data_IF_338321774401
#
_entry.id   IF_338321774401
#
_cell.length_a   1.000
_cell.length_b   1.000
_cell.length_c   1.000
_cell.angle_alpha   90.00
_cell.angle_beta   90.00
_cell.angle_gamma   90.00
#
_symmetry.space_group_name_H-M   'P 1'
#
loop_
_entity.id
_entity.type
_entity.pdbx_description
1 polymer ?
#
# COMPACT_ATOMS: atom_id res chain seq x y z
N UNK A 1 10.73 -18.23 3.92
CA UNK A 1 11.25 -17.12 4.28
C UNK A 1 10.91 -16.34 5.61
N UNK A 2 11.86 -15.72 6.18
CA UNK A 2 11.50 -15.14 7.65
C UNK A 2 10.87 -13.83 7.39
N UNK A 3 10.02 -13.43 7.95
CA UNK A 3 9.37 -11.95 7.83
C UNK A 3 10.32 -10.89 8.35
N UNK A 4 11.16 -11.44 9.02
CA UNK A 4 12.20 -9.97 9.10
C UNK A 4 12.95 -9.51 7.79
N UNK A 5 13.31 -10.65 6.69
CA UNK A 5 13.78 -9.77 5.48
C UNK A 5 12.41 -9.04 4.36
N UNK A 6 11.17 -9.00 4.98
CA UNK A 6 10.25 -8.20 4.61
C UNK A 6 10.08 -6.62 5.19
N UNK A 7 11.07 -6.37 5.97
CA UNK A 7 10.85 -5.30 6.69
C UNK A 7 11.96 -4.05 5.72
N UNK A 8 12.44 -4.45 4.75
CA UNK A 8 13.35 -3.30 4.03
C UNK A 8 14.17 -3.55 2.72
N UNK A 9 12.71 -3.73 1.97
CA UNK A 9 12.65 -3.28 0.35
C UNK A 9 11.40 -2.37 0.04
N UNK A 10 11.08 -1.01 0.43
CA UNK A 10 10.27 -0.43 -0.18
C UNK A 10 9.88 -0.52 -1.78
N UNK A 11 8.89 0.20 -2.19
CA UNK A 11 9.10 0.56 -4.38
C UNK A 11 9.05 1.40 -4.10
N UNK A 12 10.21 2.08 -4.96
CA UNK A 12 10.31 3.28 -5.06
C UNK A 12 9.86 3.64 -6.26
N UNK A 13 8.96 4.90 -6.47
CA UNK A 13 7.94 5.37 -7.53
C UNK A 13 8.07 6.63 -7.29
N UNK A 14 7.48 6.91 -9.08
CA UNK A 14 7.74 8.47 -9.07
C UNK A 14 6.19 9.13 -9.19
N UNK A 15 5.41 9.85 -8.32
CA UNK A 15 4.66 10.88 -8.47
C UNK A 15 4.57 12.27 -8.91
N UNK A 16 4.26 12.73 -10.26
CA UNK A 16 4.61 13.88 -10.53
C UNK A 16 6.48 13.58 -10.80
N UNK A 17 6.82 15.10 -10.22
CA UNK A 17 8.46 15.14 -10.13
C UNK A 17 8.88 14.65 -8.95
N UNK A 18 8.54 14.32 -8.20
CA UNK A 18 8.93 13.68 -6.89
C UNK A 18 8.83 11.79 -6.77
N UNK A 19 10.30 11.59 -6.38
CA UNK A 19 10.03 10.18 -6.09
C UNK A 19 9.61 10.01 -4.58
N UNK A 20 9.02 8.68 -4.71
CA UNK A 20 8.28 7.84 -3.21
C UNK A 20 8.89 6.65 -2.74
N UNK A 21 8.46 6.35 -1.54
CA UNK A 21 8.93 5.26 -1.39
C UNK A 21 7.55 4.59 -0.54
N UNK A 22 7.17 3.85 -1.33
CA UNK A 22 6.11 2.45 -0.63
C UNK A 22 6.86 2.06 0.43
N UNK A 23 7.06 1.96 2.03
CA UNK A 23 7.61 1.34 2.69
C UNK A 23 6.40 0.45 3.02
N UNK A 24 6.36 -0.45 3.40
CA UNK A 24 5.34 -1.61 4.48
C UNK A 24 5.74 -2.06 5.60
N UNK A 25 6.09 -0.66 6.19
CA UNK A 25 6.06 -0.58 7.31
C UNK A 25 4.26 0.10 8.67
N UNK A 26 4.69 -0.73 10.15
CA UNK A 26 3.78 -0.43 10.93
C UNK A 26 3.04 0.81 10.26
N UNK A 27 3.88 2.18 10.34
CA UNK A 27 2.91 3.41 10.07
C UNK A 27 2.02 3.73 8.96
N UNK A 28 2.94 2.93 7.91
CA UNK A 28 1.89 2.72 6.69
C UNK A 28 0.42 1.80 6.98
N UNK A 29 0.63 0.77 7.59
CA UNK A 29 -0.57 0.29 8.22
C UNK A 29 -1.41 0.70 9.02
N UNK A 30 -0.90 1.42 10.16
CA UNK A 30 -1.96 2.39 10.72
C UNK A 30 -2.44 2.95 10.04
N UNK A 31 -2.16 3.98 8.98
CA UNK A 31 -2.78 5.16 8.13
C UNK A 31 -3.34 4.45 7.54
N UNK A 32 -3.00 3.14 6.73
CA UNK A 32 -4.06 2.01 5.83
C UNK A 32 -5.48 1.80 6.54
N UNK A 33 -5.32 1.59 7.88
CA UNK A 33 -6.32 1.00 8.71
C UNK A 33 -7.12 2.01 9.17
N UNK A 34 -6.80 3.73 9.71
CA UNK A 34 -7.06 4.90 9.98
C UNK A 34 -8.27 5.32 8.79
N UNK A 35 -8.18 4.89 6.99
CA UNK A 35 -9.07 4.92 5.96
C UNK A 35 -9.74 3.68 5.77
N UNK A 36 -9.69 2.88 6.21
CA UNK A 36 -10.43 1.50 5.88
C UNK A 36 -11.70 1.07 7.25
N UNK A 37 -11.07 1.75 8.74
CA UNK A 37 -11.43 0.94 9.91
C UNK A 37 -11.12 -0.48 10.00
N UNK A 38 -10.55 -1.61 8.89
CA UNK A 38 -10.52 -2.83 9.06
C UNK A 38 -9.40 -2.59 7.82
N UNK A 39 -7.99 -3.49 8.20
CA UNK A 39 -7.19 -3.67 7.48
C UNK A 39 -6.77 -5.15 6.56
N UNK A 40 -7.44 -5.65 7.15
CA UNK A 40 -8.17 -6.79 6.39
C UNK A 40 -8.91 -6.96 5.11
N UNK A 41 -9.56 -5.72 5.19
CA UNK A 41 -10.47 -4.93 4.11
C UNK A 41 -9.78 -4.58 2.97
N UNK A 42 -8.75 -3.77 3.52
CA UNK A 42 -7.81 -3.09 2.75
C UNK A 42 -6.55 -3.96 2.30
N UNK A 43 -6.38 -5.17 2.31
CA UNK A 43 -5.71 -5.75 1.29
C UNK A 43 -6.34 -6.76 0.90
N UNK A 44 -7.61 -7.30 1.10
CA UNK A 44 -8.69 -7.97 0.05
C UNK A 44 -9.02 -6.88 -1.14
N UNK A 45 -8.89 -5.58 -1.07
CA UNK A 45 -9.45 -4.57 -2.04
C UNK A 45 -7.95 -4.41 -2.66
N UNK A 46 -6.93 -4.40 -2.16
CA UNK A 46 -5.37 -4.04 -2.91
C UNK A 46 -5.08 -5.43 -3.68
N UNK A 47 -5.71 -6.55 -3.36
CA UNK A 47 -5.48 -7.79 -3.95
C UNK A 47 -6.06 -8.17 -5.57
N UNK A 48 -7.47 -7.15 -5.09
CA UNK A 48 -8.43 -7.16 -6.08
C UNK A 48 -8.55 -5.83 -7.01
N UNK A 49 -7.16 -5.09 -6.72
CA UNK A 49 -6.25 -3.75 -7.68
C UNK A 49 -7.50 -2.98 -7.56
N UNK A 50 -8.72 -2.59 -6.64
CA UNK A 50 -9.37 -1.26 -6.42
C UNK A 50 -9.22 0.04 -6.46
N UNK A 51 -9.12 0.63 -7.45
CA UNK A 51 -8.75 1.97 -7.79
C UNK A 51 -8.39 2.89 -6.60
N UNK A 52 -9.22 2.24 -5.55
CA UNK A 52 -9.42 2.84 -4.08
C UNK A 52 -8.66 2.67 -3.18
N UNK A 53 -8.37 1.58 -3.60
CA UNK A 53 -7.58 0.53 -2.29
C UNK A 53 -6.01 1.18 -3.13
N UNK A 54 -5.90 1.24 -4.31
CA UNK A 54 -4.02 1.42 -4.59
C UNK A 54 -3.69 3.07 -3.96
N UNK A 55 -5.23 3.98 -4.35
CA UNK A 55 -5.03 5.36 -3.93
C UNK A 55 -4.72 5.82 -2.45
N UNK A 56 -5.68 4.64 -1.54
CA UNK A 56 -5.44 5.07 -0.09
C UNK A 56 -3.98 3.76 0.20
N UNK A 57 -3.86 3.37 -0.08
CA UNK A 57 -2.44 2.57 0.24
C UNK A 57 -1.07 4.13 -0.14
N UNK A 58 -1.40 4.45 -1.35
CA UNK A 58 0.05 5.52 -1.72
C UNK A 58 -0.09 6.99 -0.51
N UNK A 59 -1.17 6.88 -0.39
CA UNK A 59 -1.92 8.01 0.32
C UNK A 59 -1.06 7.48 2.18
N UNK A 60 -1.28 6.50 2.70
CA UNK A 60 -1.03 5.99 3.71
C UNK A 60 0.52 6.04 3.88
N UNK A 61 1.32 5.73 2.56
CA UNK A 61 2.59 5.57 2.30
C UNK A 61 2.96 7.01 2.54
N UNK A 62 2.91 7.96 2.00
CA UNK A 62 2.78 9.69 1.91
C UNK A 62 3.04 9.89 3.48
N UNK A 63 1.67 9.73 3.65
CA UNK A 63 1.08 10.26 5.01
C UNK A 63 1.94 9.86 6.16
N UNK A 64 2.48 8.68 6.82
CA UNK A 64 3.53 8.26 7.65
C UNK A 64 4.70 8.87 7.44
N UNK A 65 5.05 9.58 6.04
CA UNK A 65 6.16 10.55 6.42
C UNK A 65 6.09 12.00 6.02
N UNK A 66 4.78 12.21 5.69
CA UNK A 66 4.14 13.05 5.62
C UNK A 66 3.11 13.65 6.18
N UNK A 67 2.83 13.84 7.19
CA UNK A 67 1.79 14.25 8.11
C UNK A 67 0.35 15.62 7.26
N UNK A 68 0.72 16.47 6.56
CA UNK A 68 -0.09 17.24 6.50
C UNK A 68 -1.13 16.77 4.83
N UNK A 69 -0.07 15.79 4.51
CA UNK A 69 -1.14 15.23 2.75
C UNK A 69 -2.05 14.85 2.88
N UNK A 70 -3.11 14.80 2.15
CA UNK A 70 -4.34 14.14 1.97
C UNK A 70 -4.80 13.45 0.73
N UNK A 71 -6.53 12.44 0.97
CA UNK A 71 -6.49 11.35 -0.08
C UNK A 71 -6.63 12.05 -1.51
N UNK A 72 -7.29 13.18 -1.44
CA UNK A 72 -7.84 14.44 -2.33
C UNK A 72 -6.28 14.54 -3.69
N UNK A 73 -5.07 15.02 -2.60
CA UNK A 73 -4.20 15.10 -3.25
C UNK A 73 -3.33 14.50 -4.02
N UNK A 74 -3.29 13.29 -3.24
CA UNK A 74 -2.41 12.10 -3.71
C UNK A 74 -3.31 11.86 -4.64
N UNK A 75 -4.79 11.62 -4.92
CA UNK A 75 -5.84 11.51 -6.20
C UNK A 75 -4.91 12.31 -7.29
N UNK A 76 -4.89 13.70 -7.37
CA UNK A 76 -4.09 14.08 -8.51
C UNK A 76 -3.45 14.20 -8.80
N UNK A 77 -2.36 13.49 -8.13
CA UNK A 77 -0.81 13.03 -8.27
C UNK A 77 -0.89 11.88 -8.85
N UNK A 78 -1.87 10.70 -8.85
CA UNK A 78 -2.00 9.53 -9.53
C UNK A 78 -2.61 10.09 -11.07
N UNK A 79 -2.12 8.73 -11.91
CA UNK A 79 -2.44 9.08 -13.31
C UNK A 79 -3.35 7.42 -13.50
N UNK A 80 -3.92 7.33 -14.34
CA UNK A 80 -4.23 5.77 -14.55
C UNK A 80 -3.79 5.07 -14.91
N UNK A 81 -2.20 5.37 -15.63
CA UNK A 81 -1.28 4.97 -16.12
C UNK A 81 -0.27 4.44 -14.86
N UNK A 82 -0.30 5.00 -13.81
CA UNK A 82 0.28 4.98 -12.75
C UNK A 82 -0.64 3.81 -11.72
N UNK A 83 -1.32 3.99 -12.25
CA UNK A 83 -2.56 2.85 -11.46
C UNK A 83 -2.35 1.46 -11.47
N UNK A 84 -2.16 1.08 -13.05
CA UNK A 84 -1.60 -0.06 -13.70
C UNK A 84 -0.51 -0.33 -13.47
N UNK A 85 0.47 0.68 -13.01
CA UNK A 85 1.82 0.00 -12.72
C UNK A 85 1.85 0.16 -11.16
N UNK A 86 1.33 0.67 -10.80
CA UNK A 86 1.38 0.24 -9.04
C UNK A 86 0.64 -1.09 -8.58
N UNK A 87 -0.88 -1.32 -9.11
CA UNK A 87 -1.09 -1.97 -9.24
C UNK A 87 -0.59 -3.39 -9.04
N UNK A 88 0.01 -3.64 -9.83
CA UNK A 88 0.86 -4.83 -9.86
C UNK A 88 1.99 -5.15 -9.52
N UNK A 89 2.85 -3.80 -9.03
CA UNK A 89 4.09 -3.64 -8.25
C UNK A 89 3.34 -3.99 -6.26
N UNK A 90 2.19 -3.75 -6.50
CA UNK A 90 1.86 -3.71 -4.84
C UNK A 90 1.27 -5.41 -4.63
N UNK A 91 0.56 -5.66 -5.53
CA UNK A 91 0.35 -6.95 -5.76
C UNK A 91 1.53 -8.18 -5.60
N UNK A 92 2.31 -8.38 -6.26
CA UNK A 92 3.57 -8.77 -6.39
C UNK A 92 4.24 -8.53 -4.96
N UNK A 93 4.25 -7.81 -4.50
CA UNK A 93 4.82 -7.13 -3.09
C UNK A 93 3.93 -7.45 -1.78
N UNK A 94 3.16 -7.68 -2.00
CA UNK A 94 1.69 -7.90 -0.79
C UNK A 94 1.93 -9.79 -1.53
N UNK A 95 2.05 -10.43 -2.17
CA UNK A 95 2.40 -11.74 -2.54
C UNK A 95 3.25 -12.34 -1.52
N UNK A 96 4.89 -11.27 -1.80
CA UNK A 96 5.77 -11.77 -0.71
C UNK A 96 5.86 -11.41 0.47
N UNK A 97 4.97 -10.62 0.81
CA UNK A 97 5.08 -9.67 2.32
C UNK A 97 3.59 -10.62 2.84
N UNK A 98 2.81 -11.15 2.65
CA UNK A 98 2.03 -11.80 3.15
C UNK A 98 2.04 -13.17 2.36
N UNK A 99 2.35 -14.00 2.65
CA UNK A 99 2.53 -15.56 1.94
C UNK A 99 1.25 -16.05 2.30
N UNK A 100 0.23 -16.24 1.32
CA UNK A 100 -1.12 -16.65 1.27
C UNK A 100 -1.32 -17.13 2.93
N UNK A 101 -2.64 -16.29 3.25
CA UNK A 101 -3.40 -16.27 4.26
C UNK A 101 -4.24 -17.55 4.32
N UNK A 102 -3.04 -18.95 4.07
CA UNK A 102 -3.64 -20.12 3.88
C UNK A 102 -4.57 -20.56 5.42
N UNK A 103 -5.99 -20.28 4.87
CA UNK A 103 -6.91 -20.77 5.66
C UNK A 103 -7.06 -21.34 7.49
N UNK A 104 -5.99 -21.25 8.06
CA UNK A 104 -5.57 -21.54 9.85
C UNK A 104 -5.54 -20.61 10.15
N UNK A 105 -5.83 -19.50 10.64
CA UNK A 105 -5.87 -18.66 11.74
C UNK A 105 -7.20 -18.44 12.38
N UNK A 106 -7.53 -20.24 13.13
CA UNK A 106 -8.38 -20.44 14.15
C UNK A 106 -8.71 -21.36 14.83
N UNK A 107 -7.37 -21.67 15.73
CA UNK A 107 -7.63 -22.37 16.84
C UNK A 107 -7.37 -22.17 17.82
#
# INVERSE_FOLDING_TARGET
MKASELKSKGIKFKLSDKEYELKFDMNTFCELEDVYGDINQAFEDLQNRKIKAIRALIYSAIKAEYESVTLKEVGRMLTLNDMERLGTAINEALVIAMPEVNENMGE
#
